data_IF_645796395898
#
_entry.id   IF_645796395898
#
_cell.length_a   1.000
_cell.length_b   1.000
_cell.length_c   1.000
_cell.angle_alpha   90.00
_cell.angle_beta   90.00
_cell.angle_gamma   90.00
#
_symmetry.space_group_name_H-M   'P 1'
#
loop_
_entity.id
_entity.type
_entity.pdbx_description
1 polymer ?
#
# COMPACT_ATOMS: atom_id res chain seq x y z
N UNK A 1 7.19 -16.34 14.80
CA UNK A 1 7.92 -15.59 13.66
C UNK A 1 8.25 -14.44 13.49
N UNK A 2 9.27 -14.50 12.98
CA UNK A 2 9.89 -12.30 13.07
C UNK A 2 8.87 -11.36 12.24
N UNK A 3 8.94 -10.26 12.69
CA UNK A 3 7.99 -9.65 11.66
C UNK A 3 9.33 -8.98 10.94
N UNK A 4 9.03 -8.71 9.13
CA UNK A 4 9.92 -7.60 8.92
C UNK A 4 8.77 -6.57 8.27
N UNK A 5 9.17 -5.14 8.42
CA UNK A 5 9.08 -4.08 7.64
C UNK A 5 9.65 -3.46 6.47
N UNK A 6 8.83 -3.33 5.54
CA UNK A 6 9.54 -2.52 4.28
C UNK A 6 8.85 -2.00 3.24
N UNK A 7 9.19 -1.51 2.85
CA UNK A 7 8.60 -0.34 2.12
C UNK A 7 8.45 -1.01 0.28
N UNK A 8 7.53 -0.87 -0.57
CA UNK A 8 7.86 -1.43 -2.08
C UNK A 8 6.91 0.19 -2.33
N UNK A 9 8.00 0.43 -3.95
CA UNK A 9 7.59 1.63 -4.61
C UNK A 9 6.40 1.11 -5.11
N UNK A 10 5.93 1.19 -6.05
CA UNK A 10 4.38 0.87 -6.32
C UNK A 10 3.67 1.30 -7.83
N UNK A 11 4.63 2.62 -7.64
CA UNK A 11 4.19 3.99 -8.90
C UNK A 11 6.01 4.53 -9.53
N UNK A 12 6.13 4.31 -10.50
CA UNK A 12 7.61 5.47 -11.02
C UNK A 12 7.26 6.66 -10.42
N UNK A 13 7.78 7.39 -9.76
CA UNK A 13 7.47 9.22 -9.53
C UNK A 13 8.91 9.55 -10.33
N UNK A 14 10.17 8.68 -10.70
CA UNK A 14 11.14 9.34 -11.67
C UNK A 14 10.98 8.86 -12.77
N UNK A 15 10.58 9.23 -13.94
CA UNK A 15 10.58 9.26 -15.44
C UNK A 15 12.28 8.54 -16.08
N UNK A 16 13.03 8.97 -15.44
CA UNK A 16 14.40 8.42 -16.12
C UNK A 16 14.78 7.67 -15.43
N UNK A 17 14.08 6.98 -14.19
CA UNK A 17 14.57 5.52 -13.58
C UNK A 17 13.64 4.17 -14.50
N UNK A 18 14.28 3.86 -15.71
CA UNK A 18 13.56 2.95 -16.52
C UNK A 18 13.31 1.51 -16.02
N UNK A 19 14.43 1.18 -14.23
CA UNK A 19 14.40 0.29 -14.29
C UNK A 19 13.16 -0.22 -13.07
N UNK A 20 12.97 0.82 -12.69
CA UNK A 20 11.55 0.39 -11.57
C UNK A 20 10.22 0.71 -12.69
N UNK A 21 10.68 1.67 -13.68
CA UNK A 21 9.22 1.04 -14.98
C UNK A 21 9.45 -0.16 -15.23
N UNK A 22 10.32 -0.69 -15.76
CA UNK A 22 10.85 -2.22 -16.23
C UNK A 22 9.77 -3.41 -15.10
N UNK A 23 10.46 -3.15 -13.64
CA UNK A 23 10.07 -3.75 -12.66
C UNK A 23 8.44 -4.14 -12.47
N UNK A 24 7.53 -3.00 -12.71
CA UNK A 24 6.27 -2.62 -12.73
C UNK A 24 5.52 -2.78 -13.85
N UNK A 25 5.84 -3.26 -14.67
CA UNK A 25 5.19 -3.16 -16.31
C UNK A 25 4.65 -4.02 -16.34
N UNK A 26 4.58 -5.43 -15.65
CA UNK A 26 3.18 -6.10 -15.83
C UNK A 26 2.14 -5.94 -14.25
N UNK A 27 2.62 -4.89 -13.94
CA UNK A 27 2.04 -5.30 -12.31
C UNK A 27 0.82 -4.15 -12.48
N UNK A 28 -0.83 -4.67 -12.57
CA UNK A 28 -1.77 -4.51 -12.50
C UNK A 28 -1.64 -3.36 -11.41
N UNK A 29 -0.97 -2.17 -10.93
CA UNK A 29 -1.83 -1.19 -9.80
C UNK A 29 -2.63 -0.68 -9.95
N UNK A 30 -3.93 -0.33 -10.85
CA UNK A 30 -4.68 0.25 -10.33
C UNK A 30 -5.71 -0.80 -10.65
N UNK A 31 -6.26 -1.99 -10.48
CA UNK A 31 -6.74 -3.15 -10.33
C UNK A 31 -6.58 -3.27 -8.81
N UNK A 32 -5.03 -3.69 -8.50
CA UNK A 32 -4.91 -4.03 -6.88
C UNK A 32 -5.72 -2.96 -6.10
N UNK A 33 -5.36 -1.71 -6.15
CA UNK A 33 -5.47 -0.47 -5.15
C UNK A 33 -7.07 -0.23 -5.41
N UNK A 34 -7.83 -0.87 -6.40
CA UNK A 34 -9.38 -0.68 -6.57
C UNK A 34 -9.87 -2.03 -5.41
N UNK A 35 -9.21 -2.90 -6.15
CA UNK A 35 -9.87 -3.89 -5.28
C UNK A 35 -9.62 -4.43 -3.83
N UNK A 36 -8.96 -3.23 -3.42
CA UNK A 36 -8.44 -3.08 -1.89
C UNK A 36 -9.53 -2.21 -1.31
N UNK A 37 -9.81 -1.18 -1.92
CA UNK A 37 -10.65 -0.17 -1.69
C UNK A 37 -11.76 -0.63 -1.62
N UNK A 38 -12.71 -1.59 -2.74
CA UNK A 38 -13.96 -2.38 -2.97
C UNK A 38 -14.25 -2.98 -1.77
N UNK A 39 -12.74 -3.54 -0.98
CA UNK A 39 -12.59 -4.97 -0.12
C UNK A 39 -12.89 -3.84 1.15
N UNK A 40 -12.91 -3.08 1.04
CA UNK A 40 -13.07 -2.07 2.71
C UNK A 40 -14.25 -1.37 2.50
N UNK A 41 -14.76 -1.10 0.95
CA UNK A 41 -16.51 -1.03 1.05
C UNK A 41 -17.19 -1.83 1.48
N UNK A 42 -16.80 -3.40 0.80
CA UNK A 42 -17.53 -4.19 1.34
C UNK A 42 -17.59 -4.59 2.62
N UNK A 43 -17.31 -4.13 3.85
CA UNK A 43 -16.13 -4.26 5.01
C UNK A 43 -15.70 -5.70 5.00
N UNK A 44 -15.49 -6.05 4.34
CA UNK A 44 -14.08 -7.03 4.38
C UNK A 44 -13.05 -6.97 4.54
N UNK A 45 -12.50 -6.32 4.96
CA UNK A 45 -11.04 -5.12 5.34
C UNK A 45 -11.50 -4.34 6.20
N UNK A 46 -10.73 -3.99 6.87
CA UNK A 46 -10.92 -3.01 7.85
C UNK A 46 -9.92 -2.04 7.53
N UNK A 47 -10.25 -0.58 7.46
CA UNK A 47 -8.88 0.14 7.71
C UNK A 47 -8.63 1.15 9.11
N UNK A 48 -7.21 1.24 8.98
CA UNK A 48 -7.24 1.58 10.43
C UNK A 48 -6.20 3.13 9.96
N UNK A 49 -6.23 3.73 10.96
CA UNK A 49 -5.38 4.84 11.32
C UNK A 49 -3.60 4.25 11.33
N UNK A 50 -2.86 5.00 10.82
CA UNK A 50 -1.58 4.34 10.49
C UNK A 50 -0.96 4.48 11.64
N UNK A 51 -1.18 5.82 12.58
CA UNK A 51 -0.29 5.96 13.62
C UNK A 51 -0.99 5.59 15.38
N UNK A 52 -2.37 5.80 15.29
CA UNK A 52 -3.28 5.39 15.87
C UNK A 52 -3.54 4.13 16.54
N UNK A 53 -3.26 3.10 15.16
CA UNK A 53 -4.23 2.40 14.89
C UNK A 53 -5.80 2.44 15.03
N UNK A 54 -6.34 3.55 15.14
CA UNK A 54 -7.91 3.22 15.47
C UNK A 54 -8.92 2.99 14.16
N UNK A 55 -9.95 2.33 14.20
CA UNK A 55 -10.41 1.64 12.87
C UNK A 55 -11.26 3.09 12.59
N UNK A 56 -11.09 3.15 11.41
CA UNK A 56 -12.19 3.46 10.51
C UNK A 56 -13.33 2.91 10.05
N UNK A 57 -14.51 3.29 10.23
CA UNK A 57 -15.63 3.60 9.59
C UNK A 57 -15.57 3.27 8.07
N UNK A 58 -16.90 2.19 6.93
CA UNK A 58 -16.31 2.94 5.91
C UNK A 58 -17.02 4.57 5.24
N UNK A 59 -17.71 4.77 6.27
CA UNK A 59 -18.06 6.22 5.61
C UNK A 59 -16.85 7.50 5.79
N UNK A 60 -16.28 7.20 7.04
CA UNK A 60 -14.75 7.73 7.14
C UNK A 60 -14.11 7.82 5.95
N UNK A 61 -13.73 6.07 5.74
CA UNK A 61 -12.90 6.16 4.01
C UNK A 61 -13.15 6.50 3.01
N UNK A 62 -14.40 6.56 2.93
CA UNK A 62 -15.59 7.42 1.88
C UNK A 62 -15.70 9.36 1.70
N UNK A 63 -15.26 9.53 3.17
CA UNK A 63 -15.34 10.61 2.88
C UNK A 63 -13.80 11.08 2.79
N UNK A 64 -13.10 10.49 3.14
CA UNK A 64 -11.33 10.72 3.01
C UNK A 64 -11.27 10.82 1.54
N UNK A 65 -11.59 9.82 0.88
CA UNK A 65 -11.41 9.68 -0.76
C UNK A 65 -12.08 11.09 -1.73
N UNK A 66 -13.47 11.21 -1.11
CA UNK A 66 -14.18 12.68 -1.25
C UNK A 66 -13.13 13.78 -1.48
N UNK A 67 -12.89 13.87 0.10
CA UNK A 67 -12.25 15.29 0.62
C UNK A 67 -11.58 15.62 -0.78
N UNK A 68 -10.79 15.13 -1.31
CA UNK A 68 -9.62 14.79 -2.64
C UNK A 68 -7.92 15.20 -2.16
N UNK A 69 -8.01 14.79 -0.57
CA UNK A 69 -6.89 15.04 0.23
C UNK A 69 -5.73 13.59 -0.58
N UNK A 70 -6.17 12.74 -1.30
CA UNK A 70 -5.82 11.80 -1.90
C UNK A 70 -6.36 11.51 -2.93
N UNK A 71 -5.86 10.84 -3.88
CA UNK A 71 -6.78 10.30 -4.93
C UNK A 71 -5.82 8.51 -5.30
N UNK A 72 -6.54 8.22 -5.83
CA UNK A 72 -5.91 6.39 -5.84
C UNK A 72 -5.08 5.99 -6.86
N UNK A 73 -5.03 7.24 -7.83
CA UNK A 73 -3.87 6.98 -8.86
C UNK A 73 -2.73 7.61 -8.29
N UNK A 74 -2.08 8.59 -7.10
CA UNK A 74 -1.29 8.98 -6.77
C UNK A 74 -0.62 7.89 -5.72
N UNK A 75 -1.18 6.67 -5.55
CA UNK A 75 -1.00 5.25 -4.25
C UNK A 75 0.64 5.11 -5.17
N UNK A 76 1.09 5.43 -4.38
CA UNK A 76 2.73 4.86 -5.41
C UNK A 76 3.37 4.18 -4.48
N UNK A 77 3.19 4.07 -3.36
CA UNK A 77 4.03 2.95 -2.10
C UNK A 77 3.12 2.10 -1.14
N UNK A 78 2.97 1.04 -0.94
CA UNK A 78 3.25 -0.13 -0.27
C UNK A 78 4.22 -0.09 1.14
N UNK A 79 3.95 -0.26 2.27
CA UNK A 79 4.40 -0.57 3.56
C UNK A 79 4.12 -2.19 3.83
N UNK A 80 4.54 -2.72 3.74
CA UNK A 80 3.92 -4.06 4.07
C UNK A 80 4.93 -4.87 5.66
N UNK A 81 3.99 -5.14 6.53
CA UNK A 81 4.92 -6.34 7.42
C UNK A 81 4.41 -7.75 7.07
N UNK A 82 5.13 -8.51 6.85
CA UNK A 82 5.65 -9.85 6.23
C UNK A 82 6.12 -10.79 7.75
N UNK A 83 5.79 -12.03 7.28
CA UNK A 83 6.70 -13.11 7.96
C UNK A 83 7.22 -14.14 6.82
N UNK A 84 8.66 -14.32 6.71
CA UNK A 84 9.29 -15.11 6.25
C UNK A 84 9.74 -16.02 6.89
N UNK A 85 9.32 -17.20 6.19
CA UNK A 85 9.63 -18.47 6.55
C UNK A 85 10.32 -19.34 5.16
N UNK A 86 11.54 -20.52 5.50
CA UNK A 86 11.94 -21.70 4.53
C UNK A 86 10.86 -22.76 4.52
N UNK A 87 10.31 -23.32 4.06
CA UNK A 87 8.95 -24.14 4.40
C UNK A 87 9.80 -25.15 3.67
N UNK A 88 10.69 -26.41 4.57
CA UNK A 88 11.73 -27.57 4.51
C UNK A 88 11.15 -28.61 3.91
N UNK A 89 9.26 -28.35 3.81
CA UNK A 89 8.97 -29.81 2.83
C UNK A 89 8.78 -29.56 1.83
N UNK A 90 8.99 -28.48 1.03
CA UNK A 90 8.86 -28.11 -0.37
C UNK A 90 9.91 -27.02 -0.60
N UNK A 91 11.18 -26.86 0.02
CA UNK A 91 12.11 -26.50 -0.62
C UNK A 91 12.01 -24.89 -0.67
N UNK A 92 11.04 -24.43 -0.17
CA UNK A 92 11.08 -22.78 -1.09
C UNK A 92 10.28 -22.03 0.22
N UNK A 93 11.09 -20.43 -0.28
CA UNK A 93 10.86 -19.21 0.77
C UNK A 93 9.25 -19.16 0.52
N UNK A 94 8.56 -19.22 1.80
CA UNK A 94 7.91 -18.29 1.55
C UNK A 94 7.17 -17.08 2.49
N UNK A 95 6.56 -15.94 1.79
CA UNK A 95 6.38 -14.84 2.65
C UNK A 95 4.80 -14.55 2.88
N UNK A 96 4.56 -14.46 4.09
CA UNK A 96 2.81 -14.23 4.73
C UNK A 96 2.89 -13.06 4.77
N UNK A 97 2.10 -11.63 3.81
CA UNK A 97 1.94 -10.35 4.63
C UNK A 97 0.39 -10.75 5.84
N UNK A 98 0.93 -10.32 6.67
CA UNK A 98 0.09 -9.79 7.81
C UNK A 98 -0.09 -8.28 8.16
N UNK A 99 0.22 -7.74 7.32
CA UNK A 99 -0.26 -6.02 7.00
C UNK A 99 -0.06 -5.55 5.77
N UNK A 100 -0.36 -4.26 5.43
CA UNK A 100 -0.27 -3.22 4.67
C UNK A 100 -0.21 -1.76 5.02
N UNK A 101 -0.05 -0.60 4.38
CA UNK A 101 -0.28 0.67 4.59
C UNK A 101 0.01 1.06 3.29
N UNK A 102 -1.16 1.20 2.71
CA UNK A 102 -1.04 2.21 1.29
C UNK A 102 -0.61 3.91 1.50
N UNK A 103 0.13 4.10 0.71
CA UNK A 103 0.75 5.50 0.87
C UNK A 103 0.88 6.35 -0.28
N UNK A 104 0.50 7.34 -0.31
CA UNK A 104 0.49 8.48 -2.22
C UNK A 104 1.43 9.11 -1.53
N UNK A 105 1.63 9.90 -3.29
CA UNK A 105 3.25 10.63 -3.63
C UNK A 105 2.98 12.30 -2.61
N UNK A 106 3.54 12.66 -2.22
CA UNK A 106 3.63 14.18 -1.90
C UNK A 106 4.44 14.50 -2.81
N UNK A 107 4.22 15.48 -3.35
CA UNK A 107 5.18 16.36 -4.20
C UNK A 107 5.50 17.60 -3.33
N UNK A 108 6.54 18.55 -4.24
CA UNK A 108 7.52 19.89 -3.62
C UNK A 108 7.27 20.63 -4.69
N UNK A 109 6.81 21.97 -4.85
CA UNK A 109 6.18 22.77 -5.58
C UNK A 109 7.45 22.85 -6.95
N UNK A 110 8.66 22.33 -6.49
CA UNK A 110 9.87 22.06 -7.91
C UNK A 110 9.25 20.70 -8.59
N UNK A 111 8.15 20.08 -8.35
CA UNK A 111 7.72 18.74 -8.60
C UNK A 111 8.84 17.72 -8.43
N UNK A 112 10.07 17.79 -7.21
CA UNK A 112 10.20 16.61 -6.55
C UNK A 112 9.51 16.30 -5.51
N UNK A 113 9.91 14.96 -5.52
CA UNK A 113 9.02 13.93 -4.74
C UNK A 113 9.58 14.27 -3.39
N UNK A 114 8.56 14.55 -3.04
CA UNK A 114 8.89 14.86 -0.96
C UNK A 114 8.69 13.19 -0.34
N UNK A 115 8.05 12.91 -0.33
CA UNK A 115 7.75 11.09 0.09
C UNK A 115 6.95 11.01 0.05
N UNK A 116 5.88 9.87 0.75
CA UNK A 116 4.44 9.28 1.02
C UNK A 116 3.88 9.50 2.27
N UNK A 117 2.74 9.73 2.07
CA UNK A 117 1.57 9.99 3.44
C UNK A 117 1.03 9.17 3.56
N UNK A 118 0.51 8.27 4.34
CA UNK A 118 -0.23 6.92 4.87
C UNK A 118 -1.58 7.36 4.25
N UNK A 119 -2.62 6.58 3.71
CA UNK A 119 -4.09 6.56 3.86
C UNK A 119 -4.65 6.07 4.49
N UNK A 120 -4.34 5.08 4.87
CA UNK A 120 -5.18 4.01 6.17
C UNK A 120 -4.04 2.39 5.75
N UNK A 121 -4.12 1.66 7.08
CA UNK A 121 -3.00 0.76 7.56
C UNK A 121 -4.28 -0.36 7.66
N UNK A 122 -4.36 -1.95 6.59
CA UNK A 122 -4.81 -2.77 6.63
C UNK A 122 -3.97 -4.11 7.46
N UNK A 123 -4.75 -4.59 8.69
CA UNK A 123 -4.12 -5.72 9.17
C UNK A 123 -4.67 -7.02 9.02
N UNK A 124 -4.26 -8.25 8.50
CA UNK A 124 -4.86 -9.25 8.07
C UNK A 124 -4.35 -10.51 9.29
N UNK A 125 -5.77 -11.13 9.52
CA UNK A 125 -5.80 -12.27 10.41
C UNK A 125 -4.70 -13.51 9.82
#
# INVERSE_FOLDING_TARGET
>A
MGKITYDTIILNPNKDDTWTTECLSKFERKKLIDDIFDAVYAGKLTALDYFTRKKYSIQEVKAMEASGEFTRDKIGKIQFDEQWYWDEKNDRLRKKVTAMTLGYEVWNNDSTLRGHKPVFRIEFN
#
